data_IF_797193546979
#
_entry.id   IF_797193546979
#
_cell.length_a   1.000
_cell.length_b   1.000
_cell.length_c   1.000
_cell.angle_alpha   90.00
_cell.angle_beta   90.00
_cell.angle_gamma   90.00
#
_symmetry.space_group_name_H-M   'P 1'
#
loop_
_entity.id
_entity.type
_entity.pdbx_description
1 polymer ?
#
# COMPACT_ATOMS: atom_id res chain seq x y z
N UNK A 1 -38.49 -45.43 9.73
CA UNK A 1 -38.65 -44.44 9.08
C UNK A 1 -37.60 -43.29 8.78
N UNK A 2 -36.19 -43.57 8.54
CA UNK A 2 -35.08 -42.87 9.04
C UNK A 2 -34.46 -42.10 7.83
N UNK A 3 -34.62 -40.88 8.68
CA UNK A 3 -33.14 -39.48 8.32
C UNK A 3 -32.60 -39.71 7.24
N UNK A 4 -32.85 -38.81 5.91
CA UNK A 4 -31.57 -38.17 4.93
C UNK A 4 -30.73 -37.54 5.90
N UNK A 5 -29.48 -37.79 5.91
CA UNK A 5 -28.63 -36.63 5.94
C UNK A 5 -27.71 -36.93 4.94
N UNK A 6 -28.11 -34.63 4.65
CA UNK A 6 -27.59 -34.14 3.50
C UNK A 6 -26.31 -33.43 3.91
N UNK A 7 -24.87 -33.91 3.91
CA UNK A 7 -23.92 -33.39 3.70
C UNK A 7 -23.46 -32.23 2.62
N UNK A 8 -23.23 -31.05 3.41
CA UNK A 8 -22.62 -30.21 2.26
C UNK A 8 -21.23 -29.21 3.03
N UNK A 9 -19.96 -29.71 2.58
CA UNK A 9 -18.73 -29.19 2.73
C UNK A 9 -18.14 -29.50 1.76
N UNK A 10 -17.71 -28.77 0.72
CA UNK A 10 -16.31 -29.01 0.12
C UNK A 10 -15.81 -27.61 -0.66
N UNK A 11 -16.52 -26.88 -0.51
CA UNK A 11 -15.87 -25.16 -1.06
C UNK A 11 -15.06 -24.18 -0.45
N UNK A 12 -14.71 -24.92 0.97
CA UNK A 12 -13.50 -24.25 1.92
C UNK A 12 -12.42 -24.68 1.91
N UNK A 13 -11.89 -26.10 1.19
CA UNK A 13 -10.49 -26.11 1.45
C UNK A 13 -9.58 -25.67 0.29
N UNK A 14 -10.43 -25.85 -1.16
CA UNK A 14 -9.52 -25.82 -2.33
C UNK A 14 -9.00 -23.95 -1.85
N UNK A 15 -9.51 -22.73 -1.27
CA UNK A 15 -9.09 -21.76 -1.43
C UNK A 15 -7.93 -21.45 -0.64
N UNK A 16 -8.30 -22.01 0.50
CA UNK A 16 -6.97 -21.98 1.50
C UNK A 16 -5.88 -22.85 1.16
N UNK A 17 -5.59 -23.86 0.31
CA UNK A 17 -4.48 -24.63 -0.25
C UNK A 17 -3.85 -23.82 -1.18
N UNK A 18 -4.57 -23.10 -2.40
CA UNK A 18 -3.79 -22.15 -3.62
C UNK A 18 -3.47 -21.33 -2.45
N UNK A 19 -4.13 -19.95 -1.58
CA UNK A 19 -3.63 -19.40 -0.98
C UNK A 19 -2.61 -20.01 -0.20
N UNK A 20 -2.38 -21.13 0.80
CA UNK A 20 -0.77 -21.86 1.07
C UNK A 20 0.11 -22.00 -0.18
N UNK A 21 -0.36 -22.42 -1.03
CA UNK A 21 1.29 -22.52 -2.25
C UNK A 21 1.40 -21.17 -2.73
N UNK A 22 0.34 -20.01 -2.84
CA UNK A 22 1.06 -19.21 -3.38
C UNK A 22 1.78 -18.29 -2.57
N UNK A 23 1.32 -18.20 -1.24
CA UNK A 23 2.20 -17.12 0.13
C UNK A 23 3.67 -18.50 0.11
N UNK A 24 3.56 -19.66 -0.47
CA UNK A 24 5.30 -20.37 -0.08
C UNK A 24 6.30 -19.97 -1.65
N UNK A 25 5.71 -19.48 -2.56
CA UNK A 25 6.12 -18.94 -4.09
C UNK A 25 7.25 -17.83 -3.33
N UNK A 26 8.49 -18.62 -3.93
CA UNK A 26 9.77 -17.34 -3.33
C UNK A 26 9.30 -16.23 -4.32
N UNK A 27 8.94 -15.91 -5.71
CA UNK A 27 8.51 -15.02 -6.39
C UNK A 27 7.66 -14.41 -5.36
N UNK A 28 6.60 -14.56 -4.83
CA UNK A 28 5.75 -14.27 -3.99
C UNK A 28 6.10 -12.94 -2.51
N UNK A 29 6.61 -13.95 -2.18
CA UNK A 29 7.59 -13.69 -1.34
C UNK A 29 8.24 -12.50 -1.46
N UNK A 30 8.99 -12.45 -2.64
CA UNK A 30 10.14 -11.35 -2.81
C UNK A 30 9.33 -9.93 -3.66
N UNK A 31 8.05 -10.43 -3.80
CA UNK A 31 7.05 -9.15 -4.64
C UNK A 31 7.02 -8.67 -3.17
N UNK A 32 6.21 -9.71 -1.76
CA UNK A 32 5.83 -9.04 -0.65
C UNK A 32 6.59 -7.72 0.38
N UNK A 33 8.22 -8.35 0.06
CA UNK A 33 9.23 -7.73 0.95
C UNK A 33 9.50 -6.64 0.45
N UNK A 34 9.99 -6.49 -1.06
CA UNK A 34 9.90 -5.28 -1.74
C UNK A 34 9.04 -4.33 -1.87
N UNK A 35 7.35 -4.92 -1.99
CA UNK A 35 6.41 -3.73 -1.69
C UNK A 35 6.39 -3.13 -0.41
N UNK A 36 6.28 -4.10 0.84
CA UNK A 36 6.74 -3.31 2.25
C UNK A 36 7.71 -2.72 1.80
N UNK A 37 9.10 -2.51 1.27
CA UNK A 37 9.85 -1.90 1.64
C UNK A 37 10.10 -0.50 1.26
N UNK A 38 9.73 -0.77 -0.36
CA UNK A 38 8.93 0.47 -1.01
C UNK A 38 8.03 1.67 -0.61
N UNK A 39 7.11 0.59 -0.10
CA UNK A 39 6.01 0.88 0.38
C UNK A 39 6.25 2.57 1.06
N UNK A 40 6.59 2.67 2.01
CA UNK A 40 6.92 3.75 3.19
C UNK A 40 7.44 5.36 2.73
N UNK A 41 8.85 4.58 1.38
CA UNK A 41 9.41 5.86 0.70
C UNK A 41 8.53 6.56 -0.26
N UNK A 42 7.75 5.62 -1.09
CA UNK A 42 6.96 5.61 -2.55
C UNK A 42 6.00 7.00 -1.51
N UNK A 43 5.58 6.26 -0.49
CA UNK A 43 4.51 7.34 0.02
C UNK A 43 5.27 8.96 0.41
N UNK A 44 6.04 8.47 1.33
CA UNK A 44 6.97 9.76 1.25
C UNK A 44 7.49 10.28 0.16
N UNK A 45 7.46 10.37 -0.53
CA UNK A 45 8.38 10.64 -2.36
C UNK A 45 6.76 11.72 -3.12
N UNK A 46 5.78 10.77 -2.95
CA UNK A 46 4.79 11.11 -3.69
C UNK A 46 3.90 12.25 -2.56
N UNK A 47 4.35 12.62 -1.44
CA UNK A 47 3.85 13.52 -0.62
C UNK A 47 4.97 14.77 -0.92
N UNK A 48 6.01 14.32 -0.64
CA UNK A 48 7.26 15.79 -1.31
C UNK A 48 7.15 16.22 -2.31
N UNK A 49 6.69 15.13 -2.89
CA UNK A 49 6.70 16.05 -4.72
C UNK A 49 5.31 16.19 -5.17
N UNK A 50 4.74 16.04 -4.01
CA UNK A 50 2.95 16.74 -4.21
C UNK A 50 2.85 15.95 -5.70
N UNK A 51 2.33 14.67 -5.83
CA UNK A 51 2.53 13.67 -6.78
C UNK A 51 1.07 13.29 -6.57
N UNK A 52 -0.26 13.28 -6.29
CA UNK A 52 -1.12 12.26 -6.35
C UNK A 52 -1.99 12.05 -7.08
N UNK A 53 -2.33 10.94 -7.86
CA UNK A 53 -2.57 10.21 -9.25
C UNK A 53 -4.24 11.09 -9.01
N UNK A 54 -4.49 11.63 -8.15
CA UNK A 54 -5.89 12.20 -8.19
C UNK A 54 -6.65 12.80 -6.70
N UNK A 55 -7.31 14.34 -6.76
CA UNK A 55 -7.13 14.51 -5.76
C UNK A 55 -8.94 14.84 -4.82
N UNK A 56 -9.49 14.24 -3.99
CA UNK A 56 -10.81 14.02 -3.79
C UNK A 56 -11.01 15.14 -2.92
N UNK A 57 -12.54 15.67 -3.20
CA UNK A 57 -13.26 16.99 -2.63
C UNK A 57 -13.99 16.92 -2.04
N UNK A 58 -14.18 16.60 -0.46
CA UNK A 58 -15.00 16.14 0.02
C UNK A 58 -16.76 17.04 0.01
N UNK A 59 -16.45 18.13 0.40
CA UNK A 59 -17.74 19.06 0.39
C UNK A 59 -18.47 18.74 -0.92
N UNK A 60 -17.86 18.95 -2.10
CA UNK A 60 -18.44 18.76 -3.37
C UNK A 60 -18.41 17.70 -3.85
N UNK A 61 -18.15 16.04 -3.20
CA UNK A 61 -17.73 14.65 -4.34
C UNK A 61 -17.55 14.71 -5.48
N UNK A 62 -16.27 15.38 -5.92
CA UNK A 62 -15.45 15.66 -7.14
C UNK A 62 -13.93 14.83 -6.57
N UNK A 63 -13.66 14.36 -7.71
CA UNK A 63 -12.55 13.77 -7.97
C UNK A 63 -11.82 14.61 -9.37
N UNK A 64 -10.76 14.92 -8.75
CA UNK A 64 -10.23 15.62 -10.00
C UNK A 64 -8.48 14.59 -9.90
N UNK A 65 -8.34 14.78 -11.56
CA UNK A 65 -6.89 14.05 -11.62
C UNK A 65 -5.82 14.48 -11.70
N UNK A 66 -4.85 13.96 -10.95
CA UNK A 66 -3.73 14.69 -10.27
C UNK A 66 -3.87 15.73 -9.49
N UNK A 67 -2.88 16.84 -9.62
CA UNK A 67 -2.85 17.57 -8.23
C UNK A 67 -4.37 19.07 -8.71
N UNK A 68 -4.98 19.09 -8.02
CA UNK A 68 -5.70 20.11 -7.95
C UNK A 68 -5.54 21.11 -6.71
N UNK A 69 -5.88 22.09 -6.91
CA UNK A 69 -5.59 23.34 -5.49
C UNK A 69 -7.28 23.07 -4.83
N UNK A 70 -7.41 23.29 -3.74
CA UNK A 70 -8.32 23.67 -2.78
C UNK A 70 -8.71 25.16 -2.90
N UNK A 71 -10.24 24.74 -3.26
CA UNK A 71 -11.38 25.97 -3.40
C UNK A 71 -11.58 26.46 -2.24
N UNK A 72 -11.97 27.80 -2.01
CA UNK A 72 -12.71 28.11 -0.70
C UNK A 72 -14.68 27.85 -0.89
N UNK A 73 -14.84 27.25 0.45
CA UNK A 73 -16.21 26.83 0.58
C UNK A 73 -15.75 25.26 0.09
N UNK A 74 -15.01 24.87 -0.36
CA UNK A 74 -14.91 23.29 -0.76
C UNK A 74 -14.56 22.22 0.23
N UNK A 75 -14.15 22.92 1.31
CA UNK A 75 -13.38 22.07 2.60
C UNK A 75 -11.67 21.43 1.77
N UNK A 76 -11.14 21.20 2.73
CA UNK A 76 -9.91 20.63 2.64
C UNK A 76 -9.52 19.93 1.57
N UNK A 77 -8.58 19.93 0.29
CA UNK A 77 -8.81 18.96 -0.50
C UNK A 77 -8.01 17.53 0.02
N UNK A 78 -8.37 16.34 -0.11
CA UNK A 78 -7.61 15.16 -0.29
C UNK A 78 -7.08 14.45 -0.49
N UNK A 79 -5.37 15.11 -1.16
CA UNK A 79 -4.10 14.32 -1.34
C UNK A 79 -3.80 13.58 -1.18
N UNK A 80 -4.07 12.95 0.37
CA UNK A 80 -3.75 11.64 0.64
C UNK A 80 -3.76 10.17 0.05
N UNK A 81 -5.19 9.91 -0.22
CA UNK A 81 -6.04 9.50 -1.22
C UNK A 81 -4.72 9.03 -2.86
N UNK A 82 -4.74 10.32 -2.86
CA UNK A 82 -4.13 10.35 -4.31
C UNK A 82 -2.97 9.76 -4.13
N UNK A 83 -1.91 10.02 -3.21
CA UNK A 83 -0.38 9.70 -3.10
C UNK A 83 -0.73 8.13 -2.61
N UNK A 84 -1.76 7.45 -1.64
CA UNK A 84 -1.58 6.41 -1.84
C UNK A 84 -1.72 4.92 -3.04
N UNK A 85 -2.97 6.07 -3.91
CA UNK A 85 -2.84 5.33 -5.43
C UNK A 85 -1.59 5.09 -5.95
N UNK A 86 -1.04 6.51 -6.23
CA UNK A 86 0.37 6.39 -6.68
C UNK A 86 1.50 5.37 -6.23
N UNK A 87 1.30 5.74 -4.65
CA UNK A 87 2.69 4.54 -4.04
C UNK A 87 2.26 3.23 -4.41
N UNK A 88 0.61 2.79 -4.55
CA UNK A 88 0.60 1.29 -4.49
C UNK A 88 0.58 1.08 -5.66
N UNK A 89 0.32 1.74 -6.86
CA UNK A 89 0.78 1.36 -8.70
C UNK A 89 2.46 1.32 -8.50
N UNK A 90 3.01 2.41 -7.74
CA UNK A 90 4.47 2.34 -7.96
C UNK A 90 5.55 0.89 -7.34
N UNK A 91 5.07 0.74 -6.28
CA UNK A 91 5.09 -0.60 -5.49
C UNK A 91 4.84 -1.74 -6.23
N UNK A 92 3.13 -1.83 -6.63
CA UNK A 92 3.16 -2.82 -7.46
C UNK A 92 4.01 -3.15 -8.51
N UNK A 93 5.02 -2.03 -9.22
CA UNK A 93 4.78 -2.24 -10.31
C UNK A 93 6.72 -2.70 -9.72
N UNK A 94 7.58 -1.95 -8.52
CA UNK A 94 8.69 -2.40 -8.22
C UNK A 94 8.75 -3.80 -8.00
N UNK A 95 7.60 -4.27 -7.02
CA UNK A 95 7.23 -5.43 -6.11
C UNK A 95 7.25 -6.33 -7.93
N UNK A 96 6.94 -6.35 -8.82
CA UNK A 96 6.95 -6.92 -9.65
C UNK A 96 7.57 -7.32 -10.55
N UNK A 97 8.77 -5.99 -10.84
CA UNK A 97 9.87 -6.24 -11.51
C UNK A 97 10.83 -6.85 -10.53
N UNK A 98 10.75 -6.59 -9.35
CA UNK A 98 12.07 -7.14 -7.99
C UNK A 98 11.51 -9.08 -8.50
N UNK A 99 10.57 -9.20 -8.68
CA UNK A 99 10.18 -10.91 -9.09
C UNK A 99 11.04 -11.11 -10.37
N UNK A 100 11.13 -10.94 -11.23
CA UNK A 100 12.10 -10.92 -12.11
C UNK A 100 13.85 -10.86 -12.17
N UNK A 101 13.65 -10.34 -10.29
CA UNK A 101 15.42 -10.59 -9.69
C UNK A 101 15.87 -11.55 -9.35
N UNK A 102 17.16 -12.05 -9.67
CA UNK A 102 17.96 -13.18 -9.20
C UNK A 102 17.69 -13.00 -7.55
N UNK A 103 17.63 -14.44 -6.82
CA UNK A 103 17.24 -14.32 -5.48
C UNK A 103 18.52 -13.74 -5.12
N UNK A 104 19.83 -13.93 -5.37
CA UNK A 104 21.24 -13.26 -4.95
C UNK A 104 21.10 -11.91 -4.28
N UNK A 105 19.38 -10.85 -4.75
CA UNK A 105 19.95 -9.78 -3.76
C UNK A 105 19.31 -9.74 -2.75
N UNK A 106 17.89 -10.13 -2.69
CA UNK A 106 17.02 -10.61 -1.64
C UNK A 106 17.75 -10.98 -0.42
N UNK A 107 18.42 -11.99 -0.71
CA UNK A 107 19.16 -12.47 0.26
C UNK A 107 20.16 -11.79 1.37
N UNK A 108 20.65 -10.43 0.59
CA UNK A 108 21.23 -9.79 1.14
C UNK A 108 20.84 -8.44 1.70
N UNK A 109 19.35 -8.00 2.42
CA UNK A 109 18.73 -7.41 2.57
C UNK A 109 18.58 -7.42 3.98
N UNK A 110 19.20 -6.72 4.71
CA UNK A 110 19.96 -6.79 6.27
C UNK A 110 18.27 -6.83 7.13
N UNK A 111 17.87 -7.37 7.76
CA UNK A 111 17.09 -7.38 8.77
C UNK A 111 16.22 -5.78 9.33
N UNK A 112 17.39 -5.06 9.70
CA UNK A 112 17.56 -3.73 10.14
C UNK A 112 17.07 -2.71 8.78
N UNK A 113 17.22 -3.11 7.42
CA UNK A 113 16.51 -2.24 6.88
C UNK A 113 15.13 -2.14 6.60
N UNK A 114 14.71 -3.24 7.07
CA UNK A 114 13.15 -3.52 7.35
C UNK A 114 12.55 -2.71 7.75
N UNK A 115 13.48 -2.58 8.55
CA UNK A 115 12.84 -1.57 10.05
C UNK A 115 13.30 0.01 10.18
N UNK A 116 14.64 0.07 9.85
CA UNK A 116 14.91 1.88 9.29
C UNK A 116 14.22 2.48 8.61
N UNK A 117 14.00 1.49 7.63
CA UNK A 117 12.76 2.40 6.28
C UNK A 117 11.51 3.26 6.67
N UNK A 118 10.59 2.00 7.64
CA UNK A 118 9.40 2.28 8.04
C UNK A 118 9.36 3.60 8.92
N UNK A 119 9.98 3.41 10.25
CA UNK A 119 10.68 4.21 11.36
C UNK A 119 11.44 5.37 10.88
N UNK A 120 11.97 5.45 9.36
CA UNK A 120 12.65 6.54 9.22
C UNK A 120 11.36 8.05 8.66
N UNK A 121 10.55 6.82 7.77
CA UNK A 121 9.31 7.68 6.86
C UNK A 121 8.30 8.28 7.93
N UNK A 122 8.11 7.65 9.55
CA UNK A 122 7.46 8.26 10.55
C UNK A 122 7.54 9.55 10.81
N UNK A 123 9.35 9.89 10.71
CA UNK A 123 9.67 11.10 11.00
C UNK A 123 9.06 12.30 10.06
N UNK A 124 9.17 12.05 8.45
CA UNK A 124 8.59 13.51 7.78
C UNK A 124 7.43 12.98 7.96
N UNK A 125 6.32 12.28 8.00
CA UNK A 125 4.91 12.01 8.13
C UNK A 125 4.58 12.49 9.67
N UNK A 126 4.92 12.62 10.39
CA UNK A 126 4.71 13.31 11.72
C UNK A 126 4.79 14.65 11.93
N UNK A 127 6.57 15.03 10.96
CA UNK A 127 6.52 17.05 11.22
C UNK A 127 5.23 17.01 10.18
N UNK A 128 5.34 16.33 8.90
CA UNK A 128 3.96 17.12 8.11
C UNK A 128 2.05 17.00 9.13
N UNK A 129 2.03 16.09 10.13
CA UNK A 129 1.17 15.94 10.53
C UNK A 129 0.90 17.05 11.68
N UNK A 130 2.21 17.46 11.91
CA UNK A 130 2.32 18.04 13.32
C UNK A 130 1.82 19.41 13.60
N UNK A 131 1.47 20.05 12.30
CA UNK A 131 0.06 21.57 12.35
C UNK A 131 -0.91 21.29 12.66
N UNK A 132 -1.68 19.85 12.60
CA UNK A 132 -3.18 19.38 12.42
C UNK A 132 -3.00 19.11 14.07
N UNK A 133 -2.02 19.30 14.74
CA UNK A 133 -1.82 18.69 16.52
C UNK A 133 -1.72 19.60 17.47
N UNK A 134 -1.35 20.44 16.52
CA UNK A 134 -0.92 21.69 17.60
C UNK A 134 -1.11 23.08 17.15
N UNK A 135 -2.25 23.31 16.28
CA UNK A 135 -3.23 24.21 16.07
C UNK A 135 -4.89 23.64 16.30
N UNK A 136 -5.14 23.16 16.97
CA UNK A 136 -5.95 22.24 17.76
C UNK A 136 -6.57 23.10 18.88
#
# INVERSE_FOLDING_TARGET
MSTTTTSSATSSTSSVATASSLAASARVKTFVIVFALAAPVLYVLCELLSMPLFTYHPATNRIDLGWAPGRKGEGPAMYWYGWTATMLIGCAVLGGLATLLPERLINKIPLALIWILPILALGPLAWALMPFWTKG
#
